data_IF_423463329380
#
_entry.id   IF_423463329380
#
_cell.length_a   1.000
_cell.length_b   1.000
_cell.length_c   1.000
_cell.angle_alpha   90.00
_cell.angle_beta   90.00
_cell.angle_gamma   90.00
#
_symmetry.space_group_name_H-M   'P 1'
#
loop_
_entity.id
_entity.type
_entity.pdbx_description
1 polymer ?
#
# COMPACT_ATOMS: atom_id res chain seq x y z
N UNK A 1 -21.45 11.59 -4.92
CA UNK A 1 -20.84 11.88 -3.90
C UNK A 1 -20.04 10.49 -4.12
N UNK A 2 -18.78 10.48 -3.40
CA UNK A 2 -18.03 9.74 -3.46
C UNK A 2 -18.25 8.78 -1.67
N UNK A 3 -17.68 7.31 -1.96
CA UNK A 3 -18.07 6.33 -0.34
C UNK A 3 -16.82 6.88 0.58
N UNK A 4 -16.48 7.45 1.37
CA UNK A 4 -15.73 7.83 2.27
C UNK A 4 -15.37 6.16 3.06
N UNK A 5 -13.96 6.22 3.18
CA UNK A 5 -13.92 5.03 3.45
C UNK A 5 -12.48 4.90 4.49
N UNK A 6 -12.51 4.36 5.10
CA UNK A 6 -11.26 3.55 6.14
C UNK A 6 -9.84 3.06 5.10
N UNK A 7 -8.73 3.75 5.49
CA UNK A 7 -7.83 3.60 5.01
C UNK A 7 -6.77 3.57 5.62
N UNK A 8 -6.02 1.90 5.54
CA UNK A 8 -4.36 2.00 6.22
C UNK A 8 -3.24 2.64 5.90
N UNK A 9 -2.51 3.58 6.25
CA UNK A 9 -1.13 3.28 5.20
C UNK A 9 -0.19 3.24 6.67
N UNK A 10 0.82 1.92 6.14
CA UNK A 10 2.12 1.35 6.81
C UNK A 10 3.45 1.76 5.88
N UNK A 11 4.08 3.29 6.37
CA UNK A 11 4.97 3.38 5.79
C UNK A 11 5.20 5.01 5.29
N UNK A 12 5.23 6.16 5.85
CA UNK A 12 5.16 7.35 5.61
C UNK A 12 6.27 7.58 5.01
N UNK A 13 6.80 7.11 3.52
CA UNK A 13 7.85 7.71 3.03
C UNK A 13 7.18 8.43 1.67
N UNK A 14 7.77 8.47 0.09
CA UNK A 14 7.41 9.22 -0.75
C UNK A 14 6.27 9.03 -1.01
N UNK A 15 6.35 7.40 -0.92
CA UNK A 15 4.69 6.97 -1.64
C UNK A 15 3.57 6.93 -0.73
N UNK A 16 4.27 6.73 0.40
CA UNK A 16 2.87 6.30 1.81
C UNK A 16 2.61 8.01 1.95
N UNK A 17 3.29 8.79 1.50
CA UNK A 17 3.70 10.12 1.76
C UNK A 17 2.25 10.96 0.54
N UNK A 18 2.86 10.54 -0.42
CA UNK A 18 1.41 10.59 -1.50
C UNK A 18 0.41 10.22 -1.25
N UNK A 19 0.02 9.14 -1.03
CA UNK A 19 -1.23 8.57 -0.47
C UNK A 19 -1.75 9.34 0.80
N UNK A 20 -1.30 9.86 1.61
CA UNK A 20 -2.07 10.40 2.89
C UNK A 20 -2.19 11.36 2.23
N UNK A 21 -1.05 12.55 0.89
CA UNK A 21 -1.92 13.94 0.42
C UNK A 21 -3.13 13.55 -0.20
N UNK A 22 -2.97 12.82 -0.71
CA UNK A 22 -4.23 12.73 -2.02
C UNK A 22 -5.60 12.17 -1.55
N UNK A 23 -5.48 10.86 -0.67
CA UNK A 23 -6.41 10.19 0.14
C UNK A 23 -7.12 10.75 1.13
N UNK A 24 -6.32 11.64 2.05
CA UNK A 24 -6.93 12.10 3.11
C UNK A 24 -8.22 13.26 3.30
N UNK A 25 -8.20 14.37 1.96
CA UNK A 25 -9.37 14.41 2.10
C UNK A 25 -10.96 14.23 1.74
N UNK A 26 -10.19 12.67 0.94
CA UNK A 26 -11.75 12.04 0.47
C UNK A 26 -11.93 10.50 1.89
N UNK A 27 -11.06 10.03 2.21
CA UNK A 27 -10.96 9.32 3.31
C UNK A 27 -9.87 9.23 4.91
N UNK A 28 -10.82 8.35 5.53
CA UNK A 28 -10.31 8.28 7.04
C UNK A 28 -9.01 7.56 7.24
N UNK A 29 -7.98 8.31 7.09
CA UNK A 29 -6.31 7.51 7.11
C UNK A 29 -6.25 7.11 8.52
N UNK A 30 -5.56 5.93 8.67
CA UNK A 30 -4.65 5.27 10.36
C UNK A 30 -3.56 5.01 9.75
N UNK A 31 -2.59 5.96 10.04
CA UNK A 31 -1.01 5.81 9.52
C UNK A 31 -0.03 4.65 10.75
N UNK A 32 0.56 3.86 10.16
CA UNK A 32 1.71 3.51 11.07
C UNK A 32 3.42 3.87 10.47
N UNK A 33 3.34 5.01 11.07
CA UNK A 33 4.96 5.32 10.53
C UNK A 33 5.77 5.38 11.85
N UNK A 34 7.15 4.44 12.13
CA UNK A 34 7.83 4.22 13.78
C UNK A 34 8.31 5.74 13.83
N UNK A 35 8.76 6.73 12.50
CA UNK A 35 9.03 7.82 13.28
C UNK A 35 8.16 9.07 13.60
N UNK A 36 6.59 8.93 13.43
CA UNK A 36 6.10 9.84 14.15
C UNK A 36 5.33 8.53 15.40
N UNK A 37 5.84 7.94 16.17
CA UNK A 37 5.56 7.46 17.29
C UNK A 37 4.14 6.59 17.29
N UNK A 38 3.63 6.16 16.20
CA UNK A 38 2.36 5.15 15.86
C UNK A 38 3.03 3.82 16.08
N UNK A 39 2.20 3.23 16.22
CA UNK A 39 2.15 1.67 16.27
C UNK A 39 1.14 0.54 15.05
N UNK A 40 1.48 -0.18 14.56
CA UNK A 40 0.64 -1.22 13.65
C UNK A 40 -0.73 -1.30 14.46
N UNK A 41 -1.05 -1.46 15.64
CA UNK A 41 -2.58 -1.33 16.19
C UNK A 41 -3.01 -0.68 15.93
N UNK A 42 -2.91 0.79 15.58
CA UNK A 42 -3.37 2.08 15.35
C UNK A 42 -3.61 2.24 13.57
N UNK A 43 -3.32 1.19 13.08
CA UNK A 43 -4.08 1.04 11.80
C UNK A 43 -4.70 -0.51 11.94
N UNK A 44 -4.98 -1.81 12.52
CA UNK A 44 -5.33 -3.26 12.36
C UNK A 44 -6.48 -2.57 13.32
N UNK A 45 -6.68 -1.98 14.19
CA UNK A 45 -7.53 -1.56 14.85
C UNK A 45 -8.95 -0.87 14.58
N UNK A 46 -8.34 -0.06 13.45
CA UNK A 46 -9.69 0.73 12.80
C UNK A 46 -9.83 0.51 11.39
N UNK A 47 -8.75 -0.45 10.77
CA UNK A 47 -8.91 -0.99 9.21
C UNK A 47 -8.81 -1.95 9.45
N UNK A 48 -9.61 -2.69 8.11
CA UNK A 48 -8.83 -4.31 7.46
C UNK A 48 -8.44 -4.21 6.25
N UNK A 49 -7.80 -2.96 5.93
CA UNK A 49 -7.10 -2.64 4.77
C UNK A 49 -5.79 -1.56 5.17
N UNK A 50 -4.46 -2.06 4.26
CA UNK A 50 -3.89 -0.91 4.32
C UNK A 50 -3.15 -0.99 3.19
N UNK A 51 -2.59 -0.02 2.98
CA UNK A 51 -1.37 -0.27 1.80
C UNK A 51 0.46 0.29 2.44
N UNK A 52 0.49 -1.05 2.46
CA UNK A 52 2.38 -1.01 2.84
C UNK A 52 3.50 -0.13 1.28
N UNK A 53 4.08 0.91 2.22
CA UNK A 53 4.95 1.60 1.42
C UNK A 53 6.22 2.16 2.51
N UNK A 54 6.45 0.35 2.86
CA UNK A 54 8.43 0.64 3.75
C UNK A 54 9.14 0.35 2.65
N UNK A 55 10.13 0.47 3.20
CA UNK A 55 11.98 0.49 2.41
C UNK A 55 11.79 -0.81 2.05
N UNK A 56 12.26 -1.00 0.88
CA UNK A 56 12.56 -2.25 0.41
C UNK A 56 13.85 -2.36 -0.49
N UNK A 57 15.00 -1.71 0.56
CA UNK A 57 16.81 -1.03 -0.18
C UNK A 57 17.40 -2.35 -0.89
N UNK A 58 17.95 -2.04 -1.64
CA UNK A 58 19.24 -2.64 -2.16
C UNK A 58 20.39 -3.41 -1.68
N UNK A 59 20.05 -4.79 -1.29
CA UNK A 59 21.61 -5.40 -0.72
C UNK A 59 22.86 -4.57 -1.21
N UNK A 60 23.91 -4.43 -0.84
CA UNK A 60 25.26 -4.09 -0.97
C UNK A 60 26.07 -4.21 -1.65
N UNK A 61 25.89 -6.01 -1.37
CA UNK A 61 26.86 -7.06 -2.05
C UNK A 61 26.23 -7.68 -3.07
N UNK A 62 24.82 -7.92 -3.20
CA UNK A 62 24.30 -8.65 -4.40
C UNK A 62 23.59 -7.61 -5.32
N UNK A 63 23.15 -6.74 -4.77
CA UNK A 63 21.92 -6.14 -5.44
C UNK A 63 20.37 -6.23 -5.48
N UNK A 64 20.56 -7.26 -4.58
CA UNK A 64 19.07 -7.71 -4.68
C UNK A 64 17.85 -7.16 -3.90
N UNK A 65 16.88 -7.24 -3.83
CA UNK A 65 15.98 -6.38 -3.47
C UNK A 65 15.36 -6.96 -1.87
N UNK A 66 15.80 -5.96 -1.02
CA UNK A 66 15.35 -6.54 0.62
C UNK A 66 14.28 -6.54 0.59
N UNK A 67 12.98 -7.51 0.84
CA UNK A 67 12.15 -7.08 0.83
C UNK A 67 11.52 -7.64 2.33
N UNK A 68 12.16 -8.04 3.00
CA UNK A 68 12.03 -8.56 4.79
C UNK A 68 11.39 -7.63 5.42
N UNK A 69 11.40 -6.01 5.61
CA UNK A 69 10.32 -5.72 6.47
C UNK A 69 8.28 -5.28 5.60
N UNK A 70 8.55 -5.75 4.45
CA UNK A 70 7.54 -6.11 3.77
C UNK A 70 6.62 -7.18 4.35
N UNK A 71 7.59 -8.61 4.36
CA UNK A 71 7.53 -9.75 5.28
C UNK A 71 7.24 -9.71 6.51
N UNK A 72 7.84 -8.70 7.31
CA UNK A 72 7.24 -8.69 9.15
C UNK A 72 6.13 -7.78 9.08
N UNK A 73 6.00 -6.94 8.53
CA UNK A 73 4.66 -6.15 8.14
C UNK A 73 3.51 -7.21 8.19
N UNK A 74 3.55 -8.17 6.96
CA UNK A 74 2.31 -8.94 6.45
C UNK A 74 2.55 -10.03 7.95
N UNK A 75 3.55 -10.50 8.78
CA UNK A 75 3.21 -11.15 9.67
C UNK A 75 2.49 -10.57 10.84
N UNK A 76 2.46 -9.72 11.04
CA UNK A 76 1.54 -8.87 12.10
C UNK A 76 0.50 -9.00 12.02
N UNK A 77 0.05 -8.88 10.44
CA UNK A 77 -1.45 -8.41 10.36
C UNK A 77 -2.42 -9.84 10.98
N UNK A 78 -3.47 -9.48 10.94
CA UNK A 78 -4.73 -10.42 11.22
C UNK A 78 -5.12 -10.95 10.30
N UNK A 79 -5.55 -12.23 10.49
CA UNK A 79 -6.48 -12.96 9.60
C UNK A 79 -7.60 -12.43 9.22
N UNK A 80 -7.75 -12.53 7.62
CA UNK A 80 -8.80 -11.72 6.69
C UNK A 80 -8.41 -10.59 6.28
N UNK A 81 -7.05 -9.81 6.88
CA UNK A 81 -6.79 -8.43 6.69
C UNK A 81 -6.44 -8.40 5.06
N UNK A 82 -6.59 -6.81 4.29
CA UNK A 82 -6.84 -6.62 3.08
C UNK A 82 -5.10 -5.94 3.11
N UNK A 83 -3.89 -6.62 2.51
CA UNK A 83 -2.82 -5.84 2.43
C UNK A 83 -2.25 -5.43 0.60
N UNK A 84 -2.36 -4.32 0.35
CA UNK A 84 -2.25 -3.43 -0.96
C UNK A 84 -0.45 -3.61 -0.61
N UNK A 85 0.49 -3.98 -1.20
CA UNK A 85 1.62 -3.70 -1.39
C UNK A 85 1.56 -2.74 -2.85
N UNK A 86 2.41 -1.12 -2.04
CA UNK A 86 2.79 -0.65 -3.04
C UNK A 86 4.16 -0.26 -2.64
N UNK A 87 5.09 -0.88 -2.01
CA UNK A 87 6.97 -1.03 -2.06
C UNK A 87 7.16 -1.69 -3.54
N UNK A 88 8.25 -1.42 -3.84
CA UNK A 88 8.79 -1.93 -5.49
C UNK A 88 9.82 -3.27 -4.67
N UNK A 89 9.00 -4.43 -5.22
CA UNK A 89 9.47 -6.13 -5.63
C UNK A 89 9.66 -7.00 -6.30
N UNK A 90 10.34 -7.21 -6.30
CA UNK A 90 10.80 -8.55 -7.48
C UNK A 90 9.73 -8.88 -8.03
N UNK A 91 9.85 -9.42 -9.41
CA UNK A 91 8.19 -10.56 -9.98
C UNK A 91 8.17 -11.63 -9.34
N UNK A 92 7.04 -12.23 -8.51
CA UNK A 92 6.72 -12.94 -8.40
C UNK A 92 6.74 -13.14 -6.33
N UNK A 93 7.14 -12.02 -6.18
CA UNK A 93 7.24 -11.64 -4.68
C UNK A 93 5.58 -11.57 -3.80
N UNK A 94 4.75 -10.88 -4.43
CA UNK A 94 3.24 -10.76 -4.25
C UNK A 94 2.65 -12.23 -4.02
N UNK A 95 3.04 -13.33 -4.94
CA UNK A 95 2.47 -14.98 -5.29
C UNK A 95 3.41 -15.40 -4.11
N UNK A 96 4.50 -15.08 -3.92
CA UNK A 96 5.30 -15.83 -2.69
C UNK A 96 5.09 -15.32 -1.49
N UNK A 97 4.43 -14.22 -1.05
CA UNK A 97 3.74 -14.12 0.15
C UNK A 97 2.38 -14.29 0.01
N UNK A 98 1.59 -14.69 -0.65
CA UNK A 98 0.38 -15.40 -0.73
C UNK A 98 0.39 -16.34 -0.12
N UNK A 99 1.19 -17.53 -0.61
CA UNK A 99 1.46 -18.77 -0.29
C UNK A 99 1.95 -18.93 1.14
N UNK A 100 2.81 -17.86 1.65
CA UNK A 100 3.28 -17.84 2.96
C UNK A 100 2.55 -17.52 3.96
N UNK A 101 1.65 -16.53 3.56
CA UNK A 101 0.19 -15.46 4.39
C UNK A 101 -0.59 -16.01 3.46
N UNK A 102 -1.72 -17.59 3.97
CA UNK A 102 -2.39 -17.62 3.08
C UNK A 102 -3.77 -17.37 3.86
N UNK A 103 -3.70 -16.45 4.82
CA UNK A 103 -5.02 -16.14 5.89
C UNK A 103 -5.35 -14.31 5.24
N UNK A 104 -4.17 -13.65 4.61
CA UNK A 104 -4.37 -12.50 4.39
C UNK A 104 -4.89 -13.06 2.83
N UNK A 105 -5.34 -11.85 2.56
CA UNK A 105 -5.75 -10.75 0.92
C UNK A 105 -4.77 -9.83 0.23
N UNK A 106 -3.79 -10.18 -0.49
CA UNK A 106 -2.93 -9.84 -0.92
C UNK A 106 -3.12 -8.91 -2.32
N UNK A 107 -2.70 -7.77 -2.52
CA UNK A 107 -2.73 -7.10 -3.78
C UNK A 107 -1.31 -6.40 -4.08
N UNK A 108 -0.96 -6.35 -5.15
CA UNK A 108 0.67 -5.54 -5.88
C UNK A 108 -0.10 -3.91 -6.34
N UNK A 109 0.02 -2.71 -5.95
CA UNK A 109 -0.61 -1.95 -6.51
C UNK A 109 0.88 -0.93 -6.75
N UNK A 110 1.67 -1.41 -7.85
CA UNK A 110 2.98 -0.48 -8.42
C UNK A 110 3.19 0.63 -8.57
N UNK A 111 4.38 1.54 -8.35
CA UNK A 111 4.54 2.98 -8.38
C UNK A 111 5.11 3.31 -9.35
N UNK A 112 4.52 4.13 -10.10
CA UNK A 112 5.32 4.99 -11.81
C UNK A 112 5.99 6.48 -10.79
N UNK A 113 6.26 6.64 -10.20
CA UNK A 113 6.33 8.21 -9.48
C UNK A 113 7.54 8.53 -10.09
N UNK A 114 8.19 10.30 -10.41
CA UNK A 114 9.37 10.11 -10.31
C UNK A 114 9.48 11.04 -8.79
N UNK A 115 10.34 10.57 -8.40
CA UNK A 115 10.60 10.96 -7.04
C UNK A 115 10.46 12.80 -6.12
N UNK A 116 10.94 13.50 -7.17
CA UNK A 116 10.69 14.84 -6.83
C UNK A 116 9.96 15.44 -7.40
N UNK A 117 9.05 14.32 -8.06
CA UNK A 117 7.23 15.48 -8.64
C UNK A 117 6.28 14.30 -7.78
N UNK A 118 6.58 13.14 -6.71
CA UNK A 118 6.00 12.42 -6.37
C UNK A 118 4.03 12.37 -5.93
N UNK A 119 3.84 13.49 -5.60
CA UNK A 119 2.82 14.39 -5.47
C UNK A 119 1.80 14.54 -6.91
N UNK A 120 2.22 15.34 -7.34
CA UNK A 120 2.13 15.53 -9.08
C UNK A 120 1.40 14.32 -9.44
N UNK A 121 2.73 13.46 -9.52
CA UNK A 121 2.57 12.20 -10.71
C UNK A 121 1.69 11.22 -9.83
N UNK A 122 1.17 11.06 -8.29
CA UNK A 122 0.27 10.38 -7.94
C UNK A 122 -1.01 11.00 -8.01
N UNK A 123 -1.43 12.23 -8.20
CA UNK A 123 -2.30 13.28 -8.21
C UNK A 123 -2.83 13.19 -9.63
N UNK A 124 -2.18 12.42 -10.95
CA UNK A 124 -2.55 12.43 -12.26
C UNK A 124 -1.97 11.34 -13.05
N UNK A 125 -2.69 10.28 -12.49
CA UNK A 125 -2.44 8.33 -12.95
C UNK A 125 -2.96 8.44 -14.27
N UNK A 126 -2.54 8.17 -15.13
CA UNK A 126 -2.76 7.56 -16.56
C UNK A 126 -2.99 6.69 -16.33
N UNK A 127 -2.75 5.47 -15.46
CA UNK A 127 -2.47 3.63 -15.38
C UNK A 127 -2.45 4.10 -13.47
N UNK A 128 -3.48 2.85 -13.41
CA UNK A 128 -3.57 2.01 -12.16
C UNK A 128 -3.31 0.49 -12.65
N UNK A 129 -2.48 -0.08 -11.94
CA UNK A 129 -2.20 -1.39 -11.95
C UNK A 129 -2.32 -2.48 -10.68
N UNK A 130 -3.39 -2.97 -10.54
CA UNK A 130 -3.43 -3.77 -9.44
C UNK A 130 -3.43 -5.31 -9.43
N UNK A 131 -2.55 -5.88 -9.28
CA UNK A 131 -2.41 -7.68 -9.34
C UNK A 131 -3.10 -8.50 -8.12
N UNK A 132 -3.74 -9.10 -8.32
CA UNK A 132 -4.00 -10.11 -7.15
C UNK A 132 -5.11 -10.92 -7.46
N UNK A 133 -4.78 -11.61 -6.81
CA UNK A 133 -5.87 -13.58 -6.82
C UNK A 133 -7.41 -13.01 -6.59
N UNK A 134 -7.41 -11.69 -5.55
CA UNK A 134 -8.56 -11.26 -5.21
C UNK A 134 -9.59 -10.24 -5.79
N UNK A 135 -10.32 -10.34 -6.08
CA UNK A 135 -10.75 -9.68 -7.55
C UNK A 135 -11.20 -8.31 -6.33
N UNK A 136 -12.05 -8.53 -5.32
CA UNK A 136 -12.75 -7.86 -4.08
C UNK A 136 -11.71 -6.68 -4.26
N UNK A 137 -10.88 -7.36 -3.43
CA UNK A 137 -9.33 -5.98 -3.08
C UNK A 137 -9.40 -5.24 -4.30
N UNK A 138 -8.99 -5.98 -5.55
CA UNK A 138 -8.73 -5.07 -6.68
C UNK A 138 -9.67 -4.06 -6.77
N UNK A 139 -10.95 -4.38 -6.97
CA UNK A 139 -12.05 -3.07 -6.70
C UNK A 139 -11.92 -2.13 -5.76
N UNK A 140 -11.88 -2.51 -4.60
CA UNK A 140 -11.56 -1.78 -3.60
C UNK A 140 -10.72 -0.82 -3.71
N UNK A 141 -9.62 -1.38 -4.32
CA UNK A 141 -8.32 -0.29 -4.62
C UNK A 141 -8.74 0.93 -6.11
N UNK A 142 -9.13 0.06 -6.86
CA UNK A 142 -9.93 1.07 -7.86
C UNK A 142 -10.71 2.20 -6.70
N UNK A 143 -11.71 1.81 -6.55
CA UNK A 143 -12.70 2.50 -6.07
C UNK A 143 -12.20 3.93 -5.25
N UNK A 144 -11.00 3.32 -4.18
CA UNK A 144 -10.39 4.15 -3.58
C UNK A 144 -9.69 5.26 -4.08
N UNK A 145 -8.91 5.26 -5.26
CA UNK A 145 -8.24 6.14 -6.26
C UNK A 145 -9.18 7.12 -7.01
N UNK A 146 -10.08 6.09 -7.47
CA UNK A 146 -11.51 7.05 -8.30
C UNK A 146 -11.61 8.57 -7.17
N UNK A 147 -12.35 7.69 -5.79
CA UNK A 147 -13.02 8.84 -5.04
C UNK A 147 -12.17 9.57 -4.53
N UNK A 148 -10.73 9.53 -4.86
CA UNK A 148 -9.84 10.51 -4.07
C UNK A 148 -9.54 11.01 -5.47
N UNK A 149 -9.83 11.12 -6.76
CA UNK A 149 -9.51 11.70 -8.01
C UNK A 149 -7.93 12.09 -8.97
N UNK A 150 -7.07 10.66 -7.99
CA UNK A 150 -6.36 10.33 -9.04
C UNK A 150 -6.27 9.30 -9.97
N UNK A 151 -7.31 8.72 -10.34
CA UNK A 151 -7.71 8.22 -11.51
C UNK A 151 -8.79 8.98 -12.25
N UNK A 152 -9.27 8.66 -13.44
CA UNK A 152 -10.44 9.19 -14.20
C UNK A 152 -11.05 7.70 -14.57
N UNK A 153 -12.26 7.93 -14.60
CA UNK A 153 -13.41 6.78 -14.88
C UNK A 153 -12.74 5.92 -16.02
#
# INVERSE_FOLDING_TARGET
MGEHMDVGIIGVGIVGGAIEHWFGPHHSLFVHEPTRGTSLKDVTKNTNMAYIAVPTPSEKSTGACDTSIVEEVLSQLPDGFNAVIKSTVPPGTTRDFQVKFPSLNIAYCPEFLVERRSLEDFGRQDILVVGSDHGELAELVYQQHLEAGVIEP
#
